data_IF_063354601889
#
_entry.id   IF_063354601889
#
_cell.length_a   1.000
_cell.length_b   1.000
_cell.length_c   1.000
_cell.angle_alpha   90.00
_cell.angle_beta   90.00
_cell.angle_gamma   90.00
#
_symmetry.space_group_name_H-M   'P 1'
#
loop_
_entity.id
_entity.type
_entity.pdbx_description
1 polymer ?
#
# COMPACT_ATOMS: atom_id res chain seq x y z
N UNK A 1 -13.68 -13.73 -3.59
CA UNK A 1 -11.86 -12.97 -4.36
C UNK A 1 -11.15 -14.23 -4.04
N UNK A 2 -10.62 -14.41 -3.05
CA UNK A 2 -9.07 -15.41 -2.95
C UNK A 2 -9.35 -16.77 -4.03
N UNK A 3 -11.18 -17.62 -3.54
CA UNK A 3 -11.28 -18.79 -4.30
C UNK A 3 -11.89 -18.36 -5.42
N UNK A 4 -11.88 -17.57 -6.12
CA UNK A 4 -12.18 -17.22 -7.33
C UNK A 4 -11.25 -17.41 -8.20
N UNK A 5 -10.19 -16.55 -7.27
CA UNK A 5 -9.18 -16.47 -8.54
C UNK A 5 -7.97 -17.93 -8.30
N UNK A 6 -7.86 -18.29 -7.31
CA UNK A 6 -7.73 -19.55 -7.27
C UNK A 6 -8.37 -20.53 -7.96
N UNK A 7 -9.52 -20.42 -8.39
CA UNK A 7 -10.09 -21.62 -9.50
C UNK A 7 -9.73 -21.05 -10.61
N UNK A 8 -10.06 -19.50 -11.08
CA UNK A 8 -9.62 -19.51 -12.17
C UNK A 8 -8.16 -19.45 -12.77
N UNK A 9 -7.18 -19.97 -11.78
CA UNK A 9 -5.64 -20.50 -12.43
C UNK A 9 -5.57 -21.89 -12.47
N UNK A 10 -6.68 -22.55 -11.91
CA UNK A 10 -6.28 -24.18 -12.11
C UNK A 10 -7.87 -24.26 -13.36
N UNK A 11 -7.72 -23.56 -13.71
CA UNK A 11 -9.63 -24.04 -14.78
C UNK A 11 -10.08 -24.76 -14.22
N UNK A 12 -10.46 -24.34 -12.78
CA UNK A 12 -11.80 -24.81 -12.03
C UNK A 12 -13.16 -24.08 -12.63
N UNK A 13 -14.30 -24.15 -12.59
CA UNK A 13 -15.41 -23.61 -12.63
C UNK A 13 -15.97 -22.81 -11.32
N UNK A 14 -16.08 -21.77 -11.69
CA UNK A 14 -16.37 -20.06 -10.78
C UNK A 14 -17.54 -20.10 -10.91
N UNK A 15 -18.54 -19.71 -9.68
CA UNK A 15 -19.53 -19.28 -9.59
C UNK A 15 -19.80 -17.73 -10.30
N UNK A 16 -20.87 -16.92 -10.78
CA UNK A 16 -20.64 -16.15 -10.93
C UNK A 16 -20.25 -14.93 -10.28
N UNK A 17 -20.44 -15.09 -8.62
CA UNK A 17 -19.90 -14.01 -7.72
C UNK A 17 -18.44 -14.11 -7.85
N UNK A 18 -18.14 -15.31 -7.92
CA UNK A 18 -16.34 -15.69 -7.59
C UNK A 18 -15.81 -15.34 -8.93
N UNK A 19 -16.50 -15.11 -9.83
CA UNK A 19 -15.74 -14.66 -11.51
C UNK A 19 -16.00 -13.29 -11.23
N UNK A 20 -16.85 -12.47 -10.76
CA UNK A 20 -17.21 -10.94 -10.52
C UNK A 20 -16.36 -10.18 -9.68
N UNK A 21 -15.65 -11.40 -8.74
CA UNK A 21 -14.52 -10.83 -7.75
C UNK A 21 -13.56 -11.12 -8.08
N UNK A 22 -12.90 -12.08 -8.70
CA UNK A 22 -11.75 -11.87 -9.20
C UNK A 22 -11.55 -11.01 -10.57
N UNK A 23 -12.48 -10.60 -11.45
CA UNK A 23 -12.52 -9.86 -12.40
C UNK A 23 -12.21 -8.24 -11.87
N UNK A 24 -12.40 -8.43 -10.67
CA UNK A 24 -12.34 -6.90 -10.30
C UNK A 24 -10.99 -6.97 -9.92
N UNK A 25 -10.71 -8.24 -8.67
CA UNK A 25 -9.39 -7.79 -8.79
C UNK A 25 -8.38 -8.11 -9.67
N UNK A 26 -8.78 -8.57 -10.81
CA UNK A 26 -7.80 -8.28 -11.65
C UNK A 26 -7.12 -7.24 -12.38
N UNK A 27 -8.75 -6.38 -12.62
CA UNK A 27 -8.57 -5.41 -12.87
C UNK A 27 -7.62 -4.21 -12.22
N UNK A 28 -7.75 -4.45 -11.17
CA UNK A 28 -7.49 -3.48 -10.04
C UNK A 28 -5.44 -4.04 -10.28
N UNK A 29 -5.18 -5.13 -10.38
CA UNK A 29 -3.99 -5.77 -10.61
C UNK A 29 -2.95 -5.40 -12.31
N UNK A 30 -3.96 -5.43 -12.82
CA UNK A 30 -3.59 -5.02 -14.10
C UNK A 30 -3.31 -3.55 -14.27
N UNK A 31 -4.39 -2.57 -13.75
CA UNK A 31 -3.65 -1.16 -13.24
C UNK A 31 -2.70 -1.31 -12.64
N UNK A 32 -2.50 -1.40 -11.69
CA UNK A 32 -1.50 -1.74 -10.90
C UNK A 32 0.24 -1.84 -11.55
N UNK A 33 0.32 -2.84 -12.33
CA UNK A 33 1.02 -3.96 -12.92
C UNK A 33 1.46 -2.71 -14.46
N UNK A 34 0.47 -2.17 -15.25
CA UNK A 34 0.97 -0.88 -15.87
C UNK A 34 1.27 0.34 -15.66
N UNK A 35 1.27 0.85 -14.56
CA UNK A 35 2.01 2.05 -13.89
C UNK A 35 3.10 2.03 -13.62
N UNK A 36 3.94 3.04 -14.19
CA UNK A 36 5.53 3.42 -13.73
C UNK A 36 5.73 3.70 -12.47
N UNK A 37 4.76 4.32 -12.06
CA UNK A 37 4.49 4.87 -10.70
C UNK A 37 3.28 5.21 -10.30
N UNK A 38 3.42 4.63 -8.65
CA UNK A 38 2.44 4.71 -7.61
C UNK A 38 2.45 5.32 -6.73
N UNK A 39 1.55 6.19 -6.75
CA UNK A 39 0.86 6.69 -5.54
C UNK A 39 0.30 6.21 -4.54
N UNK A 40 0.47 5.78 -3.08
CA UNK A 40 -0.64 5.47 -1.90
C UNK A 40 -0.15 6.93 -1.06
N UNK A 41 -1.76 6.89 -1.11
CA UNK A 41 -2.27 8.42 0.08
C UNK A 41 -3.30 7.85 1.15
N UNK A 42 -2.82 7.62 2.25
CA UNK A 42 -4.00 6.77 3.22
C UNK A 42 -3.49 7.57 4.65
N UNK A 43 -4.82 7.90 5.31
CA UNK A 43 -4.33 8.12 7.01
C UNK A 43 -3.88 6.83 7.97
N UNK A 44 -3.56 7.17 9.17
CA UNK A 44 -3.57 6.00 10.31
C UNK A 44 -4.91 6.33 10.91
N UNK A 45 -5.57 5.40 10.94
CA UNK A 45 -6.63 4.94 11.05
C UNK A 45 -6.54 3.47 12.24
N UNK A 46 -6.89 3.85 13.78
CA UNK A 46 -7.12 2.50 14.30
C UNK A 46 -5.22 1.93 14.43
N UNK A 47 -4.74 2.48 14.10
CA UNK A 47 -2.99 2.28 13.93
C UNK A 47 -2.61 1.53 13.10
N UNK A 48 -3.99 1.38 11.88
CA UNK A 48 -3.62 0.40 10.93
C UNK A 48 -4.04 1.31 9.36
N UNK A 49 -3.68 0.98 8.31
CA UNK A 49 -4.11 1.26 7.15
C UNK A 49 -6.04 1.30 7.24
N UNK A 50 -6.57 2.42 6.47
CA UNK A 50 -8.09 2.42 6.07
C UNK A 50 -8.48 0.69 5.46
N UNK A 51 -9.46 0.28 5.49
CA UNK A 51 -9.98 -1.39 4.83
C UNK A 51 -10.25 -1.15 3.26
N UNK A 52 -10.73 0.18 3.22
CA UNK A 52 -10.19 -0.01 1.79
C UNK A 52 -9.19 -0.12 0.68
N UNK A 53 -8.14 0.33 1.51
CA UNK A 53 -6.64 -0.06 0.85
C UNK A 53 -6.36 -1.08 1.37
N UNK A 54 -6.58 -1.82 2.73
CA UNK A 54 -6.02 -3.52 2.75
C UNK A 54 -6.77 -3.54 1.77
N UNK A 55 -8.25 -3.95 1.04
CA UNK A 55 -8.92 -4.78 0.09
C UNK A 55 -8.19 -4.38 -0.50
N UNK A 56 -7.53 -3.60 -1.37
CA UNK A 56 -6.65 -2.96 -2.66
C UNK A 56 -5.51 -3.68 -2.73
N UNK A 57 -4.82 -3.87 -1.76
CA UNK A 57 -3.59 -4.54 -1.40
C UNK A 57 -3.76 -6.45 -1.54
N UNK A 58 -4.72 -6.45 -1.18
CA UNK A 58 -5.59 -7.88 -1.06
C UNK A 58 -5.50 -8.57 -2.62
N UNK A 59 -6.25 -7.15 -3.38
CA UNK A 59 -6.28 -7.74 -4.50
C UNK A 59 -4.92 -7.63 -5.31
N UNK A 60 -4.67 -6.91 -5.39
CA UNK A 60 -2.98 -7.20 -6.04
C UNK A 60 -1.62 -8.22 -5.58
N UNK A 61 -2.38 -9.10 -4.07
CA UNK A 61 -1.58 -9.77 -3.33
C UNK A 61 -1.59 -10.89 -4.46
N UNK A 62 -1.31 -11.48 -5.54
CA UNK A 62 -1.34 -12.77 -6.11
C UNK A 62 0.15 -13.39 -6.61
N UNK A 63 0.05 -14.81 -6.16
CA UNK A 63 1.08 -15.71 -6.58
C UNK A 63 1.29 -15.72 -7.82
N UNK A 64 2.13 -15.26 -8.47
CA UNK A 64 2.56 -15.75 -10.01
C UNK A 64 2.16 -14.01 -11.08
N UNK A 65 2.00 -13.08 -10.12
CA UNK A 65 1.45 -12.09 -10.21
C UNK A 65 2.73 -10.96 -9.95
N UNK A 66 2.42 -10.56 -8.05
CA UNK A 66 3.45 -9.59 -8.10
C UNK A 66 4.30 -10.38 -6.87
N UNK A 67 4.31 -11.53 -6.82
CA UNK A 67 5.49 -12.56 -6.05
C UNK A 67 5.44 -13.94 -6.52
N UNK A 68 6.11 -14.57 -6.32
CA UNK A 68 6.28 -16.10 -6.38
C UNK A 68 6.74 -16.42 -5.54
N UNK A 69 6.63 -18.03 -5.02
CA UNK A 69 7.39 -19.22 -4.12
C UNK A 69 8.43 -19.75 -5.10
N UNK A 70 9.42 -19.96 -4.63
CA UNK A 70 10.57 -20.96 -4.82
C UNK A 70 11.31 -21.59 -3.98
N UNK A 71 12.28 -22.28 -4.38
CA UNK A 71 12.68 -23.19 -3.44
C UNK A 71 13.74 -22.90 -1.98
N UNK A 72 14.03 -21.64 -2.34
CA UNK A 72 14.87 -20.65 -1.84
C UNK A 72 14.22 -19.39 -0.71
N UNK A 73 12.75 -19.44 -1.31
CA UNK A 73 11.71 -18.56 -0.40
C UNK A 73 10.97 -17.60 -1.60
N UNK A 74 10.26 -16.74 -1.14
CA UNK A 74 9.35 -15.89 -1.78
C UNK A 74 10.44 -14.79 -2.69
N UNK A 75 9.85 -14.67 -3.68
CA UNK A 75 10.64 -13.76 -4.55
C UNK A 75 9.34 -12.72 -4.86
N UNK A 76 9.62 -11.23 -4.96
CA UNK A 76 9.11 -10.43 -5.34
C UNK A 76 9.24 -10.20 -6.90
N UNK A 77 8.25 -9.59 -7.88
CA UNK A 77 7.92 -9.80 -9.46
C UNK A 77 7.97 -8.91 -9.66
N UNK A 78 7.82 -7.33 -9.33
CA UNK A 78 7.65 -5.98 -9.27
C UNK A 78 8.48 -5.07 -8.45
N UNK A 79 9.47 -5.25 -9.02
CA UNK A 79 10.58 -4.66 -9.28
C UNK A 79 11.41 -3.40 -9.71
N UNK A 80 10.35 -3.23 -11.26
CA UNK A 80 10.79 -2.18 -11.73
C UNK A 80 9.89 -0.69 -11.85
N UNK A 81 9.24 -0.66 -10.53
CA UNK A 81 8.47 0.57 -10.05
C UNK A 81 8.47 1.42 -9.51
N UNK A 82 8.45 2.67 -9.22
CA UNK A 82 8.40 3.67 -8.17
C UNK A 82 7.78 3.87 -7.42
N UNK A 83 7.23 4.05 -6.30
CA UNK A 83 6.46 3.99 -5.45
C UNK A 83 6.77 5.13 -4.27
N UNK A 84 5.50 5.93 -4.04
CA UNK A 84 5.52 7.17 -3.07
C UNK A 84 4.07 6.63 -2.15
N UNK A 85 5.01 6.64 -1.05
CA UNK A 85 3.72 6.46 0.21
C UNK A 85 3.89 7.81 0.68
N UNK A 86 1.82 8.43 0.52
CA UNK A 86 1.57 9.97 1.29
C UNK A 86 1.16 9.76 2.99
N UNK A 87 1.16 9.29 3.89
CA UNK A 87 0.41 9.26 5.16
C UNK A 87 0.35 10.55 5.67
N UNK A 88 -0.87 10.56 6.29
CA UNK A 88 -1.36 11.33 7.42
C UNK A 88 -1.92 10.96 8.79
N UNK A 89 -1.63 11.55 10.06
CA UNK A 89 -1.36 11.28 11.11
C UNK A 89 -2.40 12.06 11.86
N UNK A 90 -2.64 11.94 13.35
CA UNK A 90 -2.98 13.01 14.15
C UNK A 90 -2.50 13.14 15.08
N UNK A 91 -2.25 12.17 15.22
CA UNK A 91 -1.01 12.15 16.52
C UNK A 91 0.50 11.24 15.95
N UNK A 92 1.70 12.57 16.79
CA UNK A 92 3.35 11.59 16.58
C UNK A 92 3.25 9.93 17.17
N UNK A 93 3.67 9.48 15.34
CA UNK A 93 4.01 7.85 15.70
C UNK A 93 5.34 7.72 15.24
N UNK A 94 6.22 8.79 15.04
CA UNK A 94 7.89 8.70 14.83
C UNK A 94 8.10 7.99 15.78
N UNK A 95 8.08 8.16 17.34
CA UNK A 95 8.97 8.27 18.54
C UNK A 95 8.30 7.34 19.40
N UNK A 96 9.76 6.45 20.26
CA UNK A 96 8.83 5.96 21.12
C UNK A 96 8.07 6.39 22.09
N UNK A 97 7.18 6.21 22.96
CA UNK A 97 6.75 4.45 22.90
C UNK A 97 6.06 4.56 21.33
N UNK A 98 5.20 5.34 20.96
CA UNK A 98 4.14 5.43 20.02
C UNK A 98 4.40 4.75 18.75
N UNK A 99 5.63 4.87 18.16
CA UNK A 99 6.17 3.94 16.61
C UNK A 99 5.63 2.83 17.07
N UNK A 100 5.68 1.80 18.42
CA UNK A 100 5.32 0.49 18.06
C UNK A 100 3.90 0.35 17.97
N UNK A 101 3.51 1.42 18.00
CA UNK A 101 1.72 1.50 17.48
C UNK A 101 1.53 1.78 16.50
N UNK A 102 2.12 1.72 15.34
CA UNK A 102 2.61 2.32 13.90
C UNK A 102 2.37 1.23 13.41
N UNK A 103 1.25 0.88 12.88
CA UNK A 103 1.17 -0.71 12.06
C UNK A 103 0.53 -0.18 10.30
N UNK A 104 1.16 0.66 10.16
CA UNK A 104 0.19 1.01 8.90
C UNK A 104 1.24 1.18 8.20
N UNK A 105 1.96 2.17 7.90
CA UNK A 105 3.30 2.16 6.95
C UNK A 105 4.20 1.28 6.38
N UNK A 106 4.38 0.21 8.32
CA UNK A 106 5.21 -1.17 8.08
C UNK A 106 4.19 -2.07 7.66
N UNK A 107 2.63 -2.26 7.55
CA UNK A 107 2.20 -3.13 6.56
C UNK A 107 2.58 -2.82 5.59
N UNK A 108 2.40 -1.75 5.03
CA UNK A 108 2.31 -1.42 3.54
C UNK A 108 3.62 -1.75 2.82
N UNK A 109 4.98 -1.03 3.94
CA UNK A 109 6.26 -1.53 3.52
C UNK A 109 6.73 -2.76 3.24
N UNK A 110 5.83 -3.54 3.95
CA UNK A 110 6.98 -4.72 4.14
C UNK A 110 5.93 -5.88 3.01
N UNK A 111 4.49 -5.11 2.92
CA UNK A 111 3.85 -6.04 1.77
C UNK A 111 4.24 -5.24 0.14
N UNK A 112 4.88 -3.82 0.09
CA UNK A 112 5.65 -3.90 -0.89
C UNK A 112 6.87 -4.86 -1.26
N UNK A 113 7.82 -5.09 0.15
CA UNK A 113 9.05 -5.46 -0.09
C UNK A 113 8.47 -7.09 -0.48
N UNK A 114 7.83 -7.06 0.29
CA UNK A 114 7.17 -8.69 -0.31
C UNK A 114 7.14 -8.85 -1.96
N UNK A 115 6.56 -7.19 -2.82
CA UNK A 115 6.32 -8.09 -4.18
C UNK A 115 7.47 -7.34 -4.79
N UNK A 116 8.73 -7.25 -4.15
CA UNK A 116 10.12 -6.89 -4.53
C UNK A 116 9.94 -5.25 -4.73
N UNK A 117 9.29 -4.55 -4.19
CA UNK A 117 9.63 -2.47 -4.27
C UNK A 117 10.30 -2.44 -2.84
N UNK A 118 11.53 -2.21 -2.77
CA UNK A 118 12.50 -2.19 -1.28
C UNK A 118 12.34 -0.78 -1.03
N UNK A 119 12.23 0.36 -1.25
CA UNK A 119 12.61 1.61 -1.47
C UNK A 119 11.56 2.47 -1.80
N UNK A 120 10.18 2.36 -0.90
CA UNK A 120 9.52 3.58 -1.75
C UNK A 120 9.49 4.76 -0.71
N UNK A 121 9.32 5.50 -1.40
CA UNK A 121 9.64 7.35 -1.33
C UNK A 121 8.19 7.64 -0.25
N UNK A 122 8.32 8.43 1.06
CA UNK A 122 7.56 8.57 2.05
C UNK A 122 7.62 9.64 2.84
N UNK A 123 6.45 10.38 2.86
CA UNK A 123 6.39 11.54 2.97
C UNK A 123 5.13 11.46 4.60
N UNK A 124 5.25 11.95 5.71
CA UNK A 124 4.65 11.75 6.44
C UNK A 124 4.35 13.51 6.81
N UNK A 125 2.56 13.38 7.56
CA UNK A 125 2.27 14.29 7.91
C UNK A 125 1.45 13.74 9.11
N UNK A 126 2.11 14.22 10.51
CA UNK A 126 1.92 13.67 11.65
C UNK A 126 1.93 14.62 13.07
N UNK A 127 1.27 14.69 13.77
CA UNK A 127 1.00 15.60 15.51
C UNK A 127 -0.07 16.94 14.62
N UNK A 128 -0.92 16.89 13.75
CA UNK A 128 -2.08 18.10 13.69
C UNK A 128 -2.80 18.21 14.39
N UNK A 129 -3.33 16.85 15.13
CA UNK A 129 -4.40 16.97 15.60
C UNK A 129 -3.78 17.02 17.80
N UNK A 130 -2.91 16.86 17.42
CA UNK A 130 -1.62 16.32 18.86
C UNK A 130 -1.55 17.85 19.29
N UNK A 131 -1.55 18.45 18.45
CA UNK A 131 -0.60 19.95 18.14
C UNK A 131 -1.38 20.82 17.74
N UNK A 132 -3.00 20.84 18.45
CA UNK A 132 -4.00 22.11 17.51
C UNK A 132 -3.18 23.87 16.97
N UNK A 133 -2.31 23.99 18.10
CA UNK A 133 -2.04 25.41 17.74
C UNK A 133 -0.69 25.61 16.63
N UNK A 134 -0.17 24.39 16.18
CA UNK A 134 0.44 24.55 14.96
C UNK A 134 -0.13 23.17 13.58
N UNK A 135 -1.28 23.27 13.71
CA UNK A 135 -2.05 21.92 12.66
C UNK A 135 -1.91 22.78 11.27
N UNK A 136 -1.99 23.92 11.34
CA UNK A 136 -2.04 24.96 9.77
C UNK A 136 -0.53 24.38 9.26
N UNK A 137 0.42 24.81 10.29
CA UNK A 137 2.10 24.80 9.95
C UNK A 137 2.63 23.25 9.37
N UNK A 138 1.76 22.55 10.48
CA UNK A 138 2.34 21.05 10.04
C UNK A 138 1.54 20.64 8.85
N UNK A 139 0.61 20.92 8.65
CA UNK A 139 -0.02 20.15 7.15
C UNK A 139 0.59 21.03 6.00
N UNK A 140 0.77 22.51 6.04
CA UNK A 140 1.93 23.25 5.12
C UNK A 140 3.20 22.74 4.76
N UNK A 141 3.95 22.15 5.59
CA UNK A 141 5.03 22.08 5.95
C UNK A 141 5.00 20.26 4.99
N UNK A 142 3.75 19.64 5.08
CA UNK A 142 3.57 18.32 5.05
C UNK A 142 3.53 18.33 3.55
N UNK A 143 2.42 19.39 2.73
CA UNK A 143 2.14 19.51 1.34
C UNK A 143 3.34 19.90 0.64
N UNK A 144 4.26 20.96 1.15
CA UNK A 144 6.18 21.21 0.39
C UNK A 144 6.52 20.30 0.59
N UNK A 145 6.29 18.75 1.29
CA UNK A 145 7.50 17.78 1.32
C UNK A 145 7.10 17.02 0.82
N UNK A 146 5.95 17.15 0.13
CA UNK A 146 5.11 16.00 -0.65
C UNK A 146 5.30 16.91 -2.45
N UNK A 147 5.10 18.44 -2.38
CA UNK A 147 5.83 18.84 -3.42
C UNK A 147 6.86 18.73 -4.12
N UNK A 148 7.79 18.48 -3.14
CA UNK A 148 8.92 18.43 -3.29
C UNK A 148 9.74 17.15 -3.92
N UNK A 149 8.81 16.13 -3.40
CA UNK A 149 9.17 15.21 -3.60
C UNK A 149 8.23 14.81 -5.36
N UNK A 150 7.31 15.21 -5.65
CA UNK A 150 6.18 15.04 -6.96
C UNK A 150 7.44 15.38 -7.93
N UNK A 151 7.86 16.48 -7.68
CA UNK A 151 9.46 17.09 -8.30
C UNK A 151 10.10 16.28 -8.98
N UNK A 152 10.70 14.90 -8.25
CA UNK A 152 11.93 14.17 -8.23
C UNK A 152 10.86 12.60 -8.75
N UNK A 153 10.09 12.77 -8.65
CA UNK A 153 9.21 11.06 -8.51
C UNK A 153 9.01 11.07 -9.85
#
# INVERSE_FOLDING_TARGET
MMTGLYKLGNGIETTPEEQRLADLANTYLDQFLGADKVVFAFPLWNFTIPAQLLTYMFYLNQAGKTFKYTAEGPVGLVNNKKVALLQARGGVYSEAPMNAMEMSLNYVKTTLAFWGITNPEVVVVEGHNQFPDRAASIIEEGVKKAAELAAKF
#
